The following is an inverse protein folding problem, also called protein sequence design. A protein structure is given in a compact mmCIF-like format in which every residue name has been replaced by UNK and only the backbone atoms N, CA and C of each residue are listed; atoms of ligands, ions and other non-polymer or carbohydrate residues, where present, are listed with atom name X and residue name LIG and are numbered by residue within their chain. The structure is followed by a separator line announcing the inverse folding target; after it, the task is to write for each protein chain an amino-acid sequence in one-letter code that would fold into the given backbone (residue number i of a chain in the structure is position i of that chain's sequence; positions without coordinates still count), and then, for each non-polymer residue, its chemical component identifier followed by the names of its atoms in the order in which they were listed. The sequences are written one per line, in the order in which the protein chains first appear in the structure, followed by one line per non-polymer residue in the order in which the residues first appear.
data_IF_644785725942
#
_entry.id   IF_644785725942
#
_cell.length_a   1.000
_cell.length_b   1.000
_cell.length_c   1.000
_cell.angle_alpha   90.00
_cell.angle_beta   90.00
_cell.angle_gamma   90.00
#
_symmetry.space_group_name_H-M   'P 1'
#
loop_
_entity.id
_entity.type
_entity.pdbx_description
1 polymer ?
#
# COMPACT_ATOMS: atom_id res chain seq x y z
N UNK A 1 -22.74 -3.13 2.67
CA UNK A 1 -21.17 -3.23 2.96
C UNK A 1 -20.63 -3.48 1.88
N UNK A 2 -19.33 -3.16 1.76
CA UNK A 2 -18.61 -3.37 0.72
C UNK A 2 -17.64 -4.42 1.09
N UNK A 3 -17.82 -5.54 0.16
CA UNK A 3 -16.76 -6.82 0.20
C UNK A 3 -15.26 -6.23 0.33
N UNK A 4 -14.77 -6.46 1.54
CA UNK A 4 -13.51 -6.08 1.41
C UNK A 4 -12.33 -6.99 1.67
N UNK A 5 -11.20 -6.91 0.67
CA UNK A 5 -10.32 -8.37 0.93
C UNK A 5 -8.62 -8.03 1.20
N UNK A 6 -8.68 -8.47 2.53
CA UNK A 6 -6.96 -7.56 3.10
C UNK A 6 -5.95 -8.65 2.10
N UNK A 7 -5.47 -8.15 1.23
CA UNK A 7 -4.29 -8.27 1.01
C UNK A 7 -2.84 -8.64 1.20
N UNK A 8 -2.20 -9.72 2.06
CA UNK A 8 -0.98 -9.87 2.65
C UNK A 8 0.09 -9.86 1.51
N UNK A 9 1.11 -8.95 1.21
CA UNK A 9 1.89 -9.05 0.22
C UNK A 9 3.65 -9.14 0.88
N UNK A 10 3.29 -10.84 0.91
CA UNK A 10 4.84 -11.43 0.62
C UNK A 10 5.97 -12.09 0.37
N UNK A 11 7.33 -11.97 0.59
CA UNK A 11 8.17 -12.81 -0.08
C UNK A 11 9.24 -12.67 1.15
N UNK A 12 9.79 -14.02 1.47
CA UNK A 12 10.24 -14.32 2.44
C UNK A 12 10.33 -13.75 3.54
N UNK A 13 9.28 -13.85 4.38
CA UNK A 13 8.85 -13.13 5.44
C UNK A 13 7.95 -14.35 6.57
N UNK A 14 8.46 -15.42 6.22
CA UNK A 14 8.02 -16.53 7.30
C UNK A 14 8.19 -16.11 8.85
N UNK A 15 9.96 -15.40 8.77
CA UNK A 15 9.77 -15.18 10.11
C UNK A 15 9.34 -14.03 10.88
N UNK A 16 8.85 -12.84 10.34
CA UNK A 16 8.05 -12.06 10.44
C UNK A 16 6.51 -12.71 10.20
N UNK A 17 5.94 -13.77 9.44
CA UNK A 17 4.80 -14.03 9.68
C UNK A 17 4.35 -14.81 10.99
N UNK A 18 5.39 -15.64 11.11
CA UNK A 18 5.14 -16.05 13.29
C UNK A 18 5.09 -15.71 13.57
N UNK A 19 5.78 -13.69 13.93
CA UNK A 19 5.41 -12.89 14.92
C UNK A 19 3.64 -11.80 14.57
N UNK A 20 3.57 -11.85 13.14
CA UNK A 20 3.12 -10.89 13.08
C UNK A 20 1.41 -11.47 12.61
N UNK A 21 1.59 -12.49 12.39
CA UNK A 21 0.19 -12.95 12.00
C UNK A 21 -0.87 -13.34 13.12
N UNK A 22 -0.58 -14.09 14.23
CA UNK A 22 -1.47 -14.39 15.04
C UNK A 22 -2.02 -12.74 15.59
N UNK A 23 -1.68 -11.79 15.54
CA UNK A 23 -2.25 -10.53 15.74
C UNK A 23 -2.81 -9.77 14.84
N UNK A 24 -3.40 -10.87 13.49
CA UNK A 24 -4.30 -10.27 12.23
C UNK A 24 -5.34 -10.53 12.95
N UNK A 25 -6.54 -9.75 13.40
CA UNK A 25 -7.71 -10.06 13.29
C UNK A 25 -8.75 -10.96 12.33
N UNK A 26 -8.97 -12.61 12.77
CA UNK A 26 -10.15 -13.18 11.74
C UNK A 26 -11.07 -12.40 11.20
N UNK A 27 -11.29 -12.53 9.51
CA UNK A 27 -11.92 -11.58 8.82
C UNK A 27 -13.69 -11.62 9.32
N UNK A 28 -14.00 -10.52 9.26
CA UNK A 28 -15.30 -10.55 9.60
C UNK A 28 -15.42 -8.46 10.20
N UNK A 29 -16.61 -7.85 9.99
CA UNK A 29 -16.59 -6.14 9.78
C UNK A 29 -15.79 -5.96 11.41
N UNK A 30 -15.35 -6.26 12.51
CA UNK A 30 -15.13 -5.56 13.48
C UNK A 30 -13.13 -5.91 13.51
N UNK A 31 -12.80 -6.80 12.11
CA UNK A 31 -11.79 -7.01 11.94
C UNK A 31 -11.20 -5.76 10.71
N UNK A 32 -12.16 -5.36 9.80
CA UNK A 32 -12.12 -4.08 8.46
C UNK A 32 -12.07 -5.11 7.13
N UNK A 33 -12.13 -6.00 7.25
CA UNK A 33 -11.81 -6.73 6.08
C UNK A 33 -12.68 -8.36 6.25
N UNK A 34 -13.26 -8.94 5.13
CA UNK A 34 -14.46 -9.62 4.95
C UNK A 34 -13.82 -11.07 4.72
N UNK A 35 -12.36 -11.00 3.96
CA UNK A 35 -11.95 -12.15 3.60
C UNK A 35 -9.93 -11.74 3.45
N UNK A 36 -8.82 -12.86 3.42
CA UNK A 36 -7.85 -12.46 3.47
C UNK A 36 -6.91 -13.71 2.47
N UNK A 37 -6.12 -12.69 1.71
CA UNK A 37 -5.31 -13.55 0.22
C UNK A 37 -3.75 -13.00 0.47
N UNK A 38 -3.08 -14.20 0.55
CA UNK A 38 -1.61 -13.87 0.27
C UNK A 38 -1.24 -13.81 -1.01
N UNK A 39 -0.42 -12.65 -0.97
CA UNK A 39 0.41 -12.63 -2.52
C UNK A 39 2.02 -12.72 -2.38
N UNK A 40 2.15 -13.21 -2.84
CA UNK A 40 3.18 -14.40 -2.72
C UNK A 40 4.17 -13.83 -3.93
N UNK A 41 5.43 -13.41 -3.92
CA UNK A 41 6.60 -12.95 -4.40
C UNK A 41 7.25 -13.85 -5.02
N UNK A 42 7.70 -14.75 -4.68
CA UNK A 42 8.13 -16.08 -5.05
C UNK A 42 8.72 -16.76 -4.04
N UNK A 43 8.64 -17.10 -3.17
CA UNK A 43 8.88 -17.56 -1.44
C UNK A 43 9.68 -18.34 -1.81
N UNK A 44 10.88 -18.74 -0.69
CA UNK A 44 11.72 -19.99 -1.25
C UNK A 44 11.76 -20.33 0.29
N UNK A 45 11.40 -19.71 1.62
CA UNK A 45 11.70 -20.21 2.81
C UNK A 45 10.71 -20.49 3.67
N UNK A 46 9.74 -20.82 3.37
CA UNK A 46 8.33 -21.63 3.65
C UNK A 46 7.06 -20.43 3.94
N UNK A 47 7.62 -19.59 3.23
CA UNK A 47 6.12 -18.39 3.45
C UNK A 47 5.11 -19.00 2.66
N UNK A 48 4.83 -19.67 1.85
CA UNK A 48 3.87 -20.02 0.83
C UNK A 48 3.15 -21.40 1.51
N UNK A 49 4.16 -22.10 2.47
CA UNK A 49 3.53 -23.37 3.25
C UNK A 49 2.65 -22.58 4.49
N UNK A 50 3.60 -21.71 5.13
CA UNK A 50 2.88 -21.18 6.04
C UNK A 50 1.36 -20.42 6.08
N UNK A 51 1.15 -19.74 4.75
CA UNK A 51 -0.38 -19.55 4.29
C UNK A 51 -1.10 -21.04 4.32
N UNK A 52 -0.51 -22.01 3.43
CA UNK A 52 -1.40 -23.04 3.27
C UNK A 52 -2.27 -23.57 4.59
N UNK A 53 -1.26 -23.82 5.66
CA UNK A 53 -1.37 -24.73 6.73
C UNK A 53 -2.26 -23.87 7.59
N UNK A 54 -2.37 -22.13 7.41
CA UNK A 54 -3.51 -21.48 7.99
C UNK A 54 -4.67 -21.05 7.41
N UNK A 55 -4.82 -21.85 5.81
CA UNK A 55 -5.95 -22.41 5.39
C UNK A 55 -6.33 -20.37 4.41
N UNK A 56 -5.39 -19.99 4.38
CA UNK A 56 -5.02 -18.59 3.34
C UNK A 56 -4.92 -19.11 2.37
N UNK A 57 -5.57 -18.51 1.05
CA UNK A 57 -5.17 -18.69 -0.53
C UNK A 57 -4.22 -17.57 -0.81
N UNK A 58 -3.31 -18.54 -1.92
CA UNK A 58 -2.25 -17.74 -1.55
C UNK A 58 -2.17 -17.82 -3.53
N UNK A 59 -1.56 -16.19 -4.02
CA UNK A 59 -1.89 -15.99 -5.00
C UNK A 59 -0.29 -15.80 -5.60
N UNK A 60 0.37 -16.49 -6.68
CA UNK A 60 1.42 -16.44 -7.64
C UNK A 60 1.54 -15.17 -8.55
N UNK A 61 3.08 -14.07 -8.05
CA UNK A 61 2.97 -13.20 -8.90
C UNK A 61 3.65 -13.62 -10.48
N UNK A 62 3.07 -12.99 -11.40
CA UNK A 62 3.26 -13.40 -12.54
C UNK A 62 5.16 -13.29 -13.14
N UNK A 63 5.50 -12.20 -12.64
CA UNK A 63 6.54 -11.60 -12.24
C UNK A 63 6.97 -10.79 -10.89
N UNK A 64 8.51 -10.70 -10.69
CA UNK A 64 8.93 -9.73 -9.44
C UNK A 64 8.71 -8.34 -9.28
N UNK A 65 8.07 -7.80 -8.27
CA UNK A 65 8.19 -6.40 -7.95
C UNK A 65 6.49 -6.14 -6.92
N UNK A 66 6.84 -5.26 -5.90
CA UNK A 66 5.68 -4.51 -5.42
C UNK A 66 4.60 -4.34 -6.04
N UNK A 67 4.42 -3.53 -7.45
CA UNK A 67 3.46 -3.33 -8.07
C UNK A 67 2.86 -4.58 -8.72
N UNK A 68 3.59 -5.78 -9.17
CA UNK A 68 2.68 -7.08 -9.84
C UNK A 68 2.04 -7.49 -8.69
N UNK A 69 2.41 -7.43 -7.25
CA UNK A 69 1.28 -7.60 -6.37
C UNK A 69 0.07 -7.14 -6.18
N UNK A 70 0.18 -5.77 -6.44
CA UNK A 70 -1.11 -5.20 -6.28
C UNK A 70 -1.83 -5.68 -7.74
N UNK A 71 -1.45 -5.89 -8.60
CA UNK A 71 -2.40 -5.62 -10.01
C UNK A 71 -2.03 -7.36 -10.22
N UNK A 72 -2.00 -8.37 -9.24
CA UNK A 72 -2.46 -9.83 -9.17
C UNK A 72 -3.21 -9.57 -8.30
N UNK A 73 -3.97 -8.67 -7.31
CA UNK A 73 -4.57 -8.49 -6.38
C UNK A 73 -5.84 -8.19 -7.34
N UNK A 74 -5.48 -7.30 -7.99
CA UNK A 74 -6.75 -6.49 -8.45
C UNK A 74 -7.31 -7.42 -9.79
N UNK A 75 -6.76 -8.49 -10.80
CA UNK A 75 -7.30 -9.07 -11.80
C UNK A 75 -8.26 -10.65 -10.89
N UNK A 76 -6.95 -11.03 -9.84
CA UNK A 76 -7.57 -12.67 -9.37
C UNK A 76 -8.55 -12.50 -8.51
N UNK A 77 -8.76 -11.28 -7.43
CA UNK A 77 -9.21 -11.32 -6.53
C UNK A 77 -10.94 -10.82 -6.50
N UNK A 78 -11.54 -11.51 -6.21
CA UNK A 78 -13.12 -10.68 -6.31
C UNK A 78 -13.93 -9.99 -4.88
N UNK A 79 -13.60 -8.84 -4.97
CA UNK A 79 -13.81 -8.05 -4.02
C UNK A 79 -13.99 -6.23 -4.21
N UNK A 80 -15.18 -5.84 -3.42
CA UNK A 80 -15.40 -4.41 -4.08
C UNK A 80 -14.31 -3.61 -3.48
N UNK A 81 -13.27 -3.72 -2.68
CA UNK A 81 -12.30 -2.95 -2.18
C UNK A 81 -10.65 -3.94 -1.81
N UNK A 82 -9.38 -3.24 -2.39
CA UNK A 82 -8.57 -3.90 -1.59
C UNK A 82 -7.70 -3.48 -0.58
N UNK A 83 -6.86 -4.02 0.55
CA UNK A 83 -6.59 -3.55 1.27
C UNK A 83 -4.74 -4.36 1.31
N UNK A 84 -4.42 -3.34 1.20
CA UNK A 84 -2.80 -4.09 1.30
C UNK A 84 -1.84 -3.73 2.44
N UNK A 85 -1.42 -5.21 3.18
CA UNK A 85 -0.65 -5.10 4.58
C UNK A 85 0.71 -6.02 4.04
N UNK A 86 1.63 -5.21 4.54
CA UNK A 86 2.73 -5.85 4.60
C UNK A 86 3.25 -6.53 5.97
N UNK A 87 3.70 -8.06 6.05
CA UNK A 87 3.47 -8.55 7.19
C UNK A 87 5.09 -8.62 7.51
N UNK A 88 5.67 -7.36 7.88
CA UNK A 88 7.25 -7.31 8.12
C UNK A 88 7.23 -6.69 9.51
N UNK A 89 5.82 -6.21 10.25
CA UNK A 89 5.94 -5.76 11.70
C UNK A 89 6.02 -3.78 11.93
N UNK A 90 6.16 -3.51 10.32
CA UNK A 90 6.11 -2.23 10.00
C UNK A 90 5.18 -1.43 10.37
N UNK A 91 3.86 -2.08 9.83
CA UNK A 91 2.46 -1.65 9.97
C UNK A 91 1.20 -1.80 10.98
N UNK A 92 0.94 -0.87 11.29
CA UNK A 92 -0.06 -1.40 12.61
C UNK A 92 -1.00 -1.52 12.48
N UNK A 93 -1.33 -3.42 13.48
CA UNK A 93 -2.59 -4.21 13.05
C UNK A 93 -3.60 -3.52 13.21
N UNK A 94 -3.47 -2.75 14.31
CA UNK A 94 -5.00 -1.86 14.82
C UNK A 94 -5.96 -0.96 13.98
N UNK A 95 -5.00 -0.48 13.28
CA UNK A 95 -5.31 0.28 11.66
C UNK A 95 -6.29 -0.41 10.99
N UNK A 96 -6.31 -1.72 10.53
CA UNK A 96 -6.77 -2.66 9.90
C UNK A 96 -8.51 -2.10 9.40
N UNK A 97 -8.96 -1.84 10.96
CA UNK A 97 -10.39 -1.75 11.10
C UNK A 97 -10.79 -0.16 10.54
N UNK A 98 -9.90 0.83 10.62
CA UNK A 98 -10.16 2.04 9.98
C UNK A 98 -10.28 2.51 8.69
N UNK A 99 -9.76 1.44 8.17
CA UNK A 99 -9.60 1.64 6.57
C UNK A 99 -11.13 1.34 6.35
N UNK A 100 -11.92 0.22 6.55
CA UNK A 100 -13.07 0.17 6.26
C UNK A 100 -14.44 1.20 6.73
N UNK A 101 -14.25 1.65 8.01
CA UNK A 101 -14.70 3.00 8.21
C UNK A 101 -14.73 4.13 6.79
N UNK A 102 -13.08 4.32 6.53
CA UNK A 102 -13.20 5.29 5.40
C UNK A 102 -14.01 5.17 3.91
N UNK A 103 -13.53 3.66 4.08
CA UNK A 103 -13.97 3.14 2.53
C UNK A 103 -15.94 3.47 2.76
N UNK A 104 -16.50 2.92 3.88
CA UNK A 104 -17.96 2.70 3.88
C UNK A 104 -17.77 4.51 4.24
N UNK A 105 -17.56 5.61 4.58
CA UNK A 105 -17.63 6.51 3.96
C UNK A 105 -17.79 7.55 2.95
N UNK A 106 -17.34 6.36 1.69
CA UNK A 106 -16.94 7.07 -0.04
C UNK A 106 -15.37 7.28 -0.14
N UNK A 107 -14.66 6.72 0.60
CA UNK A 107 -13.65 7.17 0.46
C UNK A 107 -12.83 5.97 -0.73
N UNK A 108 -12.32 6.50 -2.37
CA UNK A 108 -12.15 5.84 -3.37
C UNK A 108 -10.33 5.16 -2.53
N UNK A 109 -9.80 6.12 -2.30
CA UNK A 109 -8.21 5.65 -1.50
C UNK A 109 -8.06 5.95 -0.04
N UNK A 110 -7.68 4.74 0.51
CA UNK A 110 -7.13 5.36 1.83
C UNK A 110 -5.64 5.23 2.29
N UNK A 111 -5.26 5.87 3.04
CA UNK A 111 -3.46 5.91 3.03
C UNK A 111 -3.73 5.94 4.97
N UNK A 112 -2.80 4.98 5.25
CA UNK A 112 -2.62 5.16 6.51
C UNK A 112 -1.01 6.19 6.81
N UNK A 113 -0.87 6.80 6.95
CA UNK A 113 -0.09 8.26 6.51
C UNK A 113 0.82 8.00 7.98
N UNK A 114 2.27 8.20 7.26
CA UNK A 114 2.75 7.81 7.94
C UNK A 114 3.83 9.44 8.80
N UNK A 115 3.23 10.37 7.91
CA UNK A 115 3.57 11.34 7.76
C UNK A 115 2.54 12.99 8.53
N UNK A 116 1.50 12.87 8.41
CA UNK A 116 0.80 13.66 9.42
C UNK A 116 0.65 13.95 10.67
N UNK A 117 0.31 14.80 11.06
CA UNK A 117 0.35 15.23 12.40
C UNK A 117 -0.12 13.71 13.58
N UNK A 118 0.77 13.68 14.45
CA UNK A 118 0.17 12.49 15.03
C UNK A 118 0.59 10.75 14.93
N UNK A 119 1.23 11.27 13.65
CA UNK A 119 1.77 9.79 13.31
C UNK A 119 3.38 9.33 13.50
N UNK A 120 4.00 8.37 13.67
CA UNK A 120 5.12 8.07 13.93
C UNK A 120 5.77 7.94 12.61
N UNK A 121 6.70 7.98 12.64
CA UNK A 121 7.69 7.23 11.42
C UNK A 121 8.91 6.74 11.72
N UNK A 122 9.63 5.47 11.24
CA UNK A 122 10.70 4.24 11.67
C UNK A 122 11.56 5.56 11.37
N UNK A 123 11.96 6.21 11.01
CA UNK A 123 12.83 7.36 11.25
C UNK A 123 12.73 8.52 12.29
N UNK A 124 11.98 8.81 12.88
CA UNK A 124 11.91 10.10 13.86
C UNK A 124 12.82 10.02 15.41
N UNK A 125 13.28 9.16 15.39
CA UNK A 125 14.52 8.99 16.47
C UNK A 125 15.59 8.76 15.93
N UNK A 126 16.02 8.69 14.53
CA UNK A 126 17.18 9.00 13.90
C UNK A 126 17.66 10.68 13.76
N UNK A 127 19.07 10.97 13.88
CA UNK A 127 19.68 12.14 13.31
C UNK A 127 19.78 12.75 11.88
N UNK A 128 19.98 11.59 11.22
CA UNK A 128 19.24 11.63 9.17
C UNK A 128 18.39 10.98 9.43
N UNK A 129 17.15 11.69 9.36
CA UNK A 129 15.87 11.32 8.30
C UNK A 129 15.84 11.30 6.94
N UNK A 130 16.86 10.90 6.29
CA UNK A 130 16.85 11.00 4.85
C UNK A 130 16.05 10.91 4.37
N UNK A 131 15.12 9.18 4.19
CA UNK A 131 14.14 8.65 3.61
C UNK A 131 13.10 9.27 3.95
N UNK A 132 12.94 9.95 5.00
CA UNK A 132 11.71 10.88 5.53
C UNK A 132 11.59 12.27 4.85
N UNK A 133 12.83 12.86 4.64
CA UNK A 133 12.74 13.86 3.80
C UNK A 133 12.63 13.93 1.90
N UNK A 134 13.35 12.64 1.65
CA UNK A 134 13.18 12.53 0.09
C UNK A 134 11.56 12.03 0.52
N UNK A 135 11.09 11.27 0.37
CA UNK A 135 9.33 11.03 1.20
C UNK A 135 8.45 12.43 1.15
N UNK A 136 8.75 13.34 2.03
CA UNK A 136 8.14 14.39 1.69
C UNK A 136 8.54 15.53 0.69
N UNK A 137 9.58 15.06 0.00
CA UNK A 137 10.07 16.00 -1.51
C UNK A 137 8.90 15.37 -2.12
N UNK A 138 8.62 14.13 -2.45
CA UNK A 138 7.68 13.24 -3.68
C UNK A 138 6.46 13.38 -3.53
N UNK A 139 6.10 13.50 -2.10
CA UNK A 139 4.43 14.12 -1.33
C UNK A 139 4.27 15.91 -1.72
N UNK A 140 5.14 16.45 -1.60
CA UNK A 140 5.05 17.65 -2.25
C UNK A 140 4.74 17.93 -3.88
N UNK A 141 6.25 17.04 -4.36
CA UNK A 141 5.69 17.07 -5.61
C UNK A 141 4.38 16.74 -6.30
N UNK A 142 3.98 15.30 -5.73
CA UNK A 142 2.65 14.79 -6.22
C UNK A 142 1.21 15.77 -6.09
N UNK A 143 1.91 16.27 -4.55
CA UNK A 143 0.29 17.73 -4.48
C UNK A 143 0.59 18.83 -5.01
N UNK A 144 1.56 19.70 -5.52
CA UNK A 144 2.08 20.57 -6.35
C UNK A 144 2.06 20.68 -7.74
N UNK A 145 1.72 19.62 -8.44
CA UNK A 145 1.52 19.26 -10.24
C UNK A 145 0.38 18.48 -10.10
N UNK A 146 -0.21 17.36 -9.44
CA UNK A 146 -1.47 16.65 -9.39
C UNK A 146 -2.59 16.93 -8.77
N UNK A 147 -2.36 17.84 -7.41
CA UNK A 147 -3.58 17.82 -7.03
C UNK A 147 -4.41 19.16 -7.97
N UNK A 148 -5.90 18.70 -7.79
CA UNK A 148 -6.64 19.46 -8.12
C UNK A 148 -7.74 20.25 -7.35
N UNK A 149 -7.94 19.57 -6.28
CA UNK A 149 -8.82 20.13 -5.27
C UNK A 149 -8.51 19.20 -4.39
N UNK A 150 -9.48 18.91 -2.82
CA UNK A 150 -9.14 18.29 -1.75
C UNK A 150 -8.28 18.44 -0.99
N UNK A 151 -7.51 17.86 0.23
CA UNK A 151 -6.92 18.14 1.02
C UNK A 151 -4.98 18.06 0.33
N UNK A 152 -4.34 18.03 0.98
CA UNK A 152 -2.61 17.70 0.96
C UNK A 152 -2.62 16.38 1.10
N UNK A 153 -1.68 15.51 0.38
CA UNK A 153 -1.43 14.22 0.88
C UNK A 153 0.14 14.31 1.00
N UNK A 154 0.09 13.75 2.26
CA UNK A 154 0.92 13.66 3.34
C UNK A 154 1.87 12.51 3.52
N UNK A 155 1.06 11.31 2.95
CA UNK A 155 1.92 9.91 2.49
C UNK A 155 1.24 9.56 1.50
N UNK A 156 2.44 10.07 -0.24
CA UNK A 156 1.45 9.45 -1.37
C UNK A 156 2.23 7.85 -1.77
N UNK A 157 3.10 8.08 -1.02
CA UNK A 157 4.25 6.16 -1.20
C UNK A 157 4.29 5.30 -0.15
N UNK A 158 3.00 5.43 1.28
CA UNK A 158 3.58 4.11 1.60
C UNK A 158 2.02 3.30 1.37
N UNK A 159 2.69 1.93 0.88
CA UNK A 159 2.01 0.72 0.99
C UNK A 159 0.88 0.47 2.00
N UNK A 160 0.98 0.81 3.13
CA UNK A 160 -0.41 0.50 3.60
C UNK A 160 -1.93 1.30 3.69
N UNK A 161 -2.33 0.77 2.98
CA UNK A 161 -3.80 1.43 1.56
C UNK A 161 -4.61 0.61 1.43
N UNK A 162 -5.43 1.38 1.34
CA UNK A 162 -7.02 0.37 0.53
C UNK A 162 -7.31 1.17 -0.64
N UNK A 163 -7.70 0.69 -1.81
CA UNK A 163 -8.14 1.09 -2.90
C UNK A 163 -9.92 0.76 -3.12
N UNK A 164 -10.80 1.10 -4.04
CA UNK A 164 -12.16 0.81 -4.37
C UNK A 164 -11.74 -0.18 -5.39
N UNK A 165 -12.09 -1.00 -5.91
CA UNK A 165 -12.26 -1.51 -7.42
C UNK A 165 -12.78 -0.85 -8.69
N UNK A 166 -13.84 -0.14 -8.05
CA UNK A 166 -13.99 0.76 -8.92
C UNK A 166 -12.78 1.95 -9.11
N UNK A 167 -12.15 2.54 -8.29
CA UNK A 167 -11.13 3.23 -8.72
C UNK A 167 -9.87 2.54 -9.67
N UNK A 168 -9.73 1.58 -9.44
CA UNK A 168 -8.79 0.48 -9.65
C UNK A 168 -8.72 0.90 -11.44
N UNK A 169 -9.97 0.39 -11.68
CA UNK A 169 -10.72 0.48 -13.05
C UNK A 169 -10.39 2.29 -13.58
N UNK A 170 -10.43 3.20 -12.99
CA UNK A 170 -10.16 4.47 -13.43
C UNK A 170 -8.89 4.68 -13.31
N UNK A 171 -8.13 4.33 -12.34
CA UNK A 171 -6.31 4.78 -12.51
C UNK A 171 -5.96 3.64 -13.62
N UNK A 172 -5.95 2.74 -14.18
CA UNK A 172 -5.57 1.94 -15.07
C UNK A 172 -3.80 1.79 -14.81
N UNK A 173 -3.72 1.36 -13.13
CA UNK A 173 -2.57 1.28 -13.04
C UNK A 173 -1.75 0.02 -14.12
N UNK A 174 -0.13 0.53 -13.70
CA UNK A 174 0.65 -0.01 -14.63
C UNK A 174 2.45 -0.34 -13.98
N UNK A 175 2.29 0.52 -13.10
CA UNK A 175 3.70 0.29 -12.46
C UNK A 175 3.98 -1.26 -11.92
N UNK A 176 4.76 -2.34 -11.72
CA UNK A 176 5.24 -3.14 -11.78
C UNK A 176 5.90 -2.91 -10.31
N UNK A 177 6.70 -2.17 -10.00
CA UNK A 177 7.58 -1.73 -9.01
C UNK A 177 7.14 -0.87 -8.16
N UNK A 178 8.42 -0.81 -6.89
CA UNK A 178 7.88 -0.21 -5.59
C UNK A 178 7.25 2.09 -6.02
N UNK A 179 6.89 1.81 -7.44
CA UNK A 179 6.22 3.57 -7.52
C UNK A 179 4.69 2.75 -8.21
N UNK A 180 4.17 1.68 -7.66
CA UNK A 180 2.32 1.77 -7.84
C UNK A 180 1.81 2.58 -7.06
N UNK A 181 2.37 2.45 -5.58
CA UNK A 181 1.82 3.67 -4.67
C UNK A 181 1.44 4.96 -5.08
N UNK A 182 2.95 5.70 -5.11
CA UNK A 182 2.79 6.47 -5.95
C UNK A 182 2.70 7.25 -6.78
N UNK A 183 2.32 5.98 -8.24
CA UNK A 183 1.52 6.20 -9.45
C UNK A 183 0.19 6.24 -8.98
N UNK A 184 -0.37 5.70 -8.36
CA UNK A 184 -1.87 5.79 -7.73
C UNK A 184 -2.28 6.86 -7.02
N UNK A 185 -1.36 7.48 -6.36
CA UNK A 185 -1.80 8.54 -5.69
C UNK A 185 -1.87 9.49 -6.38
N UNK A 186 -0.95 10.00 -7.23
CA UNK A 186 -0.85 11.10 -8.50
C UNK A 186 -2.06 10.80 -9.47
N UNK A 187 -2.30 9.30 -9.62
CA UNK A 187 -3.45 9.24 -10.73
C UNK A 187 -5.04 9.71 -10.70
N UNK A 188 -5.08 9.43 -8.66
CA UNK A 188 -5.84 9.36 -8.27
C UNK A 188 -6.01 11.12 -8.01
N UNK A 189 -5.11 11.65 -7.73
CA UNK A 189 -5.71 13.65 -7.82
C UNK A 189 -6.26 13.64 -9.08
N UNK A 190 -4.98 13.36 -9.84
CA UNK A 190 -5.60 13.85 -11.57
C UNK A 190 -6.91 13.52 -11.51
N UNK A 191 -7.58 12.38 -11.52
CA UNK A 191 -8.76 12.27 -11.60
C UNK A 191 -9.68 12.39 -10.38
N UNK A 192 -9.53 13.25 -9.94
CA UNK A 192 -10.29 13.82 -8.20
C UNK A 192 -11.12 12.37 -7.73
N UNK A 193 -10.63 11.78 -7.57
CA UNK A 193 -10.72 10.37 -6.28
C UNK A 193 -10.87 11.27 -5.34
N UNK A 194 -11.97 11.04 -4.05
CA UNK A 194 -11.72 10.72 -3.14
C UNK A 194 -10.30 9.99 -2.01
N UNK A 195 -9.58 10.64 -1.86
CA UNK A 195 -8.45 10.03 -1.16
C UNK A 195 -8.63 10.65 0.63
N UNK A 196 -8.44 9.82 1.55
CA UNK A 196 -8.45 10.32 2.65
C UNK A 196 -7.43 9.70 3.39
N UNK A 197 -6.79 9.91 4.04
CA UNK A 197 -5.63 9.81 5.01
C UNK A 197 -5.94 9.86 6.60
N UNK A 198 -5.23 9.21 7.32
CA UNK A 198 -4.88 9.00 8.94
C UNK A 198 -3.90 8.77 9.62
N UNK A 199 -3.75 9.31 10.21
CA UNK A 199 -1.81 8.90 10.89
C UNK A 199 -2.04 7.15 11.72
N UNK A 200 -1.14 6.89 11.10
CA UNK A 200 -0.32 5.57 11.68
C UNK A 200 1.19 5.61 12.32
N UNK A 201 1.26 4.61 13.41
CA UNK A 201 2.36 4.10 13.28
C UNK A 201 3.05 2.95 12.95
N UNK A 202 4.06 4.01 12.37
CA UNK A 202 5.16 2.68 11.85
C UNK A 202 6.29 2.11 13.08
N UNK A 203 5.85 0.66 12.60
CA UNK A 203 7.31 0.07 13.98
C UNK A 203 8.46 -0.05 13.32
N UNK A 204 9.01 -0.72 13.75
CA UNK A 204 10.19 -1.66 13.28
C UNK A 204 9.89 -2.97 12.82
N UNK A 205 10.88 -2.82 11.64
CA UNK A 205 10.47 -4.86 10.93
C UNK A 205 11.07 -5.37 12.04
N UNK A 206 10.79 -6.69 11.96
CA UNK A 206 10.52 -7.93 13.54
C UNK A 206 11.49 -8.47 12.74
N UNK A 207 11.75 -9.13 11.37
CA UNK A 207 12.81 -9.39 11.25
C UNK A 207 13.38 -9.53 9.75
N UNK A 208 14.06 -10.00 9.43
CA UNK A 208 15.27 -10.14 7.92
C UNK A 208 15.07 -8.16 7.81
N UNK A 209 15.79 -8.32 6.38
CA UNK A 209 16.12 -7.30 5.50
C UNK A 209 15.14 -6.67 4.77
N UNK A 210 15.28 -4.99 4.50
CA UNK A 210 14.66 -4.49 3.73
C UNK A 210 14.90 -5.22 1.53
N UNK A 211 13.52 -5.07 1.22
CA UNK A 211 14.20 -5.17 -0.35
C UNK A 211 13.76 -4.17 -0.58
N UNK A 212 13.73 -3.06 -0.51
CA UNK A 212 13.84 -1.78 -1.02
C UNK A 212 15.08 -1.02 -0.73
N UNK A 213 16.21 -1.34 -1.79
CA UNK A 213 17.22 -0.14 -1.93
C UNK A 213 17.00 1.37 -1.97
N UNK A 214 17.84 2.24 -1.30
CA UNK A 214 16.91 3.42 -1.37
C UNK A 214 17.58 4.76 -2.51
N UNK A 215 18.42 4.23 -2.64
CA UNK A 215 18.97 5.24 -4.05
C UNK A 215 18.58 4.94 -5.65
N UNK A 216 18.39 3.60 -5.74
CA UNK A 216 18.00 3.29 -6.80
C UNK A 216 16.29 3.12 -7.11
N UNK A 217 15.85 3.22 -6.09
CA UNK A 217 14.04 3.23 -5.48
C UNK A 217 14.29 4.65 -6.36
N UNK A 218 14.79 5.14 -5.18
CA UNK A 218 14.37 7.12 -5.52
C UNK A 218 14.92 7.53 -7.08
N UNK A 219 15.45 7.10 -7.95
CA UNK A 219 16.03 7.21 -9.44
C UNK A 219 14.50 6.39 -9.82
N UNK A 220 13.67 5.32 -9.67
CA UNK A 220 12.40 5.14 -10.33
C UNK A 220 11.85 6.53 -9.81
N UNK A 221 11.17 6.43 -8.63
CA UNK A 221 10.28 7.11 -8.19
C UNK A 221 10.19 8.72 -8.97
N UNK A 222 11.49 9.43 -9.50
CA UNK A 222 11.39 10.22 -10.72
C UNK A 222 11.36 10.01 -11.88
N UNK A 223 11.93 8.71 -11.77
CA UNK A 223 11.23 8.79 -13.60
C UNK A 223 9.68 8.45 -13.70
N UNK A 224 9.15 7.84 -12.40
CA UNK A 224 7.87 7.94 -12.18
C UNK A 224 6.81 8.74 -12.27
N UNK A 225 7.29 9.85 -11.74
CA UNK A 225 7.16 11.53 -11.53
C UNK A 225 6.66 11.57 -13.22
N UNK A 226 8.14 12.37 -13.86
CA UNK A 226 8.30 12.56 -15.25
C UNK A 226 7.12 11.95 -16.04
N UNK A 227 7.28 10.25 -16.41
CA UNK A 227 6.20 9.91 -16.63
C UNK A 227 4.98 9.88 -16.70
N UNK A 228 4.56 9.87 -15.08
CA UNK A 228 2.93 10.61 -15.09
C UNK A 228 3.00 11.87 -15.42
N UNK A 229 3.87 12.52 -14.92
CA UNK A 229 3.15 14.47 -15.40
C UNK A 229 3.04 13.84 -17.22
N UNK A 230 3.78 14.04 -17.75
CA UNK A 230 3.88 14.02 -19.34
C UNK A 230 2.70 12.94 -19.94
N UNK A 231 2.15 11.90 -19.37
CA UNK A 231 1.13 11.33 -19.73
C UNK A 231 -0.54 11.81 -19.51
N UNK A 232 -0.77 12.80 -20.71
CA UNK A 232 -2.03 13.25 -20.88
C UNK A 232 -3.10 12.40 -20.91
N UNK A 233 -3.00 10.56 -20.84
CA UNK A 233 -4.08 9.53 -20.64
C UNK A 233 -4.62 9.51 -19.48
N UNK A 234 -4.15 10.08 -18.40
CA UNK A 234 -4.29 9.29 -17.21
C UNK A 234 -5.39 10.74 -16.90
N UNK A 235 -6.17 11.37 -17.57
CA UNK A 235 -7.27 12.47 -17.01
C UNK A 235 -8.30 11.68 -17.45
N UNK A 236 -9.05 11.44 -16.94
CA UNK A 236 -10.29 11.02 -17.65
C UNK A 236 -10.99 11.96 -18.01
N UNK A 237 -11.85 12.38 -19.17
CA UNK A 237 -12.43 13.94 -19.44
C UNK A 237 -13.76 13.56 -18.37
#
# INVERSE_FOLDING_TARGET
MKKIALCILARNELECLKIVFPQIPKPGSEAGYDAVYAIDGGSTDGTVEFFKNHNIPVLSQSKRGRGEAFLTAFKEIEADAYLFFSPDGNEEVKDLKRFRDHLESGADVVIASRMMKGAVNEEDHQLLKWRKWANNAFNLLANLFFRRNGPFITDSINGYRAITKQATQVLSLDAFDYTIEYQMTIRALKNKLKIVEFPTVEGQRVAGETGAQSIPTGIRFIKRFFKELFNKKASAN
#
